data_IF_436919420484
#
_entry.id   IF_436919420484
#
_cell.length_a   1.000
_cell.length_b   1.000
_cell.length_c   1.000
_cell.angle_alpha   90.00
_cell.angle_beta   90.00
_cell.angle_gamma   90.00
#
_symmetry.space_group_name_H-M   'P 1'
#
loop_
_entity.id
_entity.type
_entity.pdbx_description
1 polymer ?
#
# COMPACT_ATOMS: atom_id res chain seq x y z
N UNK A 1 27.18 -48.56 -13.09
CA UNK A 1 26.35 -47.53 -13.69
C UNK A 1 24.44 -47.59 -12.98
N UNK A 2 24.19 -46.92 -12.60
CA UNK A 2 22.49 -46.23 -12.17
C UNK A 2 21.96 -47.59 -11.91
N UNK A 3 21.18 -47.64 -11.03
CA UNK A 3 19.99 -45.83 -10.37
C UNK A 3 20.01 -46.46 -9.05
N UNK A 4 19.82 -45.65 -8.16
CA UNK A 4 19.14 -45.61 -6.88
C UNK A 4 17.49 -45.19 -7.24
N UNK A 5 17.07 -46.43 -6.17
CA UNK A 5 15.77 -45.48 -5.90
C UNK A 5 15.06 -45.42 -4.33
N UNK A 6 14.91 -44.24 -4.60
CA UNK A 6 14.84 -43.82 -3.25
C UNK A 6 12.93 -43.66 -3.02
N UNK A 7 12.91 -44.07 -1.56
CA UNK A 7 11.56 -43.99 -0.66
C UNK A 7 11.93 -42.24 -0.16
N UNK A 8 11.31 -41.97 -0.57
CA UNK A 8 10.99 -40.13 0.15
C UNK A 8 9.92 -40.59 1.36
N UNK A 9 10.17 -41.06 2.37
CA UNK A 9 8.81 -40.84 3.31
C UNK A 9 8.98 -39.23 3.51
N UNK A 10 8.87 -38.41 3.37
CA UNK A 10 8.25 -36.87 3.24
C UNK A 10 7.48 -36.68 4.53
N UNK A 11 7.47 -37.03 5.07
CA UNK A 11 6.71 -36.55 6.37
C UNK A 11 6.64 -35.01 6.35
N UNK A 12 5.72 -34.83 6.47
CA UNK A 12 4.99 -33.45 6.35
C UNK A 12 4.90 -32.96 7.94
N UNK A 13 5.87 -32.42 8.51
CA UNK A 13 6.11 -32.53 9.82
C UNK A 13 4.89 -31.53 10.49
N UNK A 14 3.97 -32.07 11.04
CA UNK A 14 2.60 -31.31 11.22
C UNK A 14 2.83 -30.88 13.15
N UNK A 15 2.07 -29.90 13.22
CA UNK A 15 1.76 -29.09 14.73
C UNK A 15 1.96 -29.75 15.75
N UNK A 16 2.89 -30.63 15.66
CA UNK A 16 3.31 -31.74 16.94
C UNK A 16 4.12 -30.74 17.91
N UNK A 17 3.09 -30.22 18.83
CA UNK A 17 3.82 -29.60 20.50
C UNK A 17 3.20 -30.41 21.51
N UNK A 18 3.91 -30.59 22.63
CA UNK A 18 5.43 -29.84 22.64
C UNK A 18 6.09 -30.79 22.12
N UNK A 19 7.52 -29.55 21.47
CA UNK A 19 8.59 -30.42 20.92
C UNK A 19 9.69 -30.34 21.42
N UNK A 20 10.52 -31.07 21.91
CA UNK A 20 12.11 -30.53 22.89
C UNK A 20 13.33 -30.99 21.65
N UNK A 21 14.06 -29.60 21.89
CA UNK A 21 15.23 -29.56 21.08
C UNK A 21 16.76 -29.21 22.03
N UNK A 22 17.71 -29.71 21.40
CA UNK A 22 18.94 -29.48 22.06
C UNK A 22 19.69 -28.46 21.23
N UNK A 23 19.79 -27.09 21.55
CA UNK A 23 20.64 -26.36 20.51
C UNK A 23 21.40 -25.70 21.26
N UNK A 24 22.23 -25.41 19.94
CA UNK A 24 23.58 -25.00 20.71
C UNK A 24 23.78 -23.44 20.52
N UNK A 25 24.15 -22.78 21.63
CA UNK A 25 24.41 -21.32 22.10
C UNK A 25 25.38 -20.66 20.40
N UNK A 26 25.07 -19.74 19.61
CA UNK A 26 25.36 -19.24 18.22
C UNK A 26 26.15 -18.04 18.70
N UNK A 27 25.66 -17.05 19.72
CA UNK A 27 26.66 -16.04 19.82
C UNK A 27 26.35 -15.97 21.53
N UNK A 28 27.09 -15.31 22.10
CA UNK A 28 27.38 -14.68 23.35
C UNK A 28 26.17 -15.09 24.54
N UNK A 29 24.73 -14.93 23.86
CA UNK A 29 23.60 -14.82 24.69
C UNK A 29 22.27 -15.41 23.62
N UNK A 30 22.68 -16.03 22.68
CA UNK A 30 21.83 -16.43 21.62
C UNK A 30 21.44 -18.05 20.94
N UNK A 31 19.99 -18.41 20.87
CA UNK A 31 20.07 -19.55 20.38
C UNK A 31 19.22 -19.81 18.85
N UNK A 32 19.62 -20.17 18.14
CA UNK A 32 18.75 -20.46 16.44
C UNK A 32 17.42 -21.46 16.77
N UNK A 33 16.29 -21.67 16.42
CA UNK A 33 15.50 -22.62 15.85
C UNK A 33 15.64 -23.02 15.12
N UNK A 34 15.74 -24.06 14.66
CA UNK A 34 16.32 -24.75 13.49
C UNK A 34 15.48 -24.35 12.24
N UNK A 35 15.90 -24.33 10.75
CA UNK A 35 15.12 -24.18 9.94
C UNK A 35 13.84 -25.54 9.47
N UNK A 36 14.04 -26.66 9.72
CA UNK A 36 13.53 -27.78 9.84
C UNK A 36 12.28 -27.69 10.08
N UNK A 37 12.12 -26.90 11.09
CA UNK A 37 10.51 -26.29 11.79
C UNK A 37 9.89 -25.41 11.11
N UNK A 38 9.65 -25.66 10.22
CA UNK A 38 8.55 -24.81 8.91
C UNK A 38 7.57 -23.93 9.27
N UNK A 39 6.94 -24.49 10.27
CA UNK A 39 5.97 -24.05 11.35
C UNK A 39 5.90 -22.93 12.32
N UNK A 40 7.25 -22.59 12.54
CA UNK A 40 8.10 -21.65 13.13
C UNK A 40 9.21 -20.23 12.47
N UNK A 41 8.55 -19.29 12.33
CA UNK A 41 9.16 -18.15 11.56
C UNK A 41 9.34 -17.02 12.51
N UNK A 42 10.24 -16.35 11.98
CA UNK A 42 10.54 -14.59 12.65
C UNK A 42 9.65 -14.30 13.02
N UNK A 43 9.92 -13.64 14.02
CA UNK A 43 8.60 -12.64 14.83
C UNK A 43 7.66 -13.36 15.27
N UNK A 44 7.34 -14.57 15.69
CA UNK A 44 6.83 -15.64 16.00
C UNK A 44 7.07 -15.18 17.73
N UNK A 45 5.93 -15.68 18.83
CA UNK A 45 6.50 -15.88 20.25
C UNK A 45 6.15 -17.31 20.96
N UNK A 46 7.72 -18.03 21.10
CA UNK A 46 7.50 -18.88 21.38
C UNK A 46 7.52 -19.08 23.53
N UNK A 47 6.36 -19.80 23.50
CA UNK A 47 6.19 -19.80 24.71
C UNK A 47 6.98 -21.91 25.27
N UNK A 48 7.64 -22.06 26.15
CA UNK A 48 8.22 -23.04 26.60
C UNK A 48 8.94 -22.98 27.73
N UNK A 49 9.76 -23.83 28.33
CA UNK A 49 10.71 -24.33 29.31
C UNK A 49 12.15 -24.17 28.64
N UNK A 50 13.07 -23.85 29.57
CA UNK A 50 14.59 -24.24 29.49
C UNK A 50 15.17 -24.77 30.68
N UNK A 51 15.93 -26.29 30.17
CA UNK A 51 16.57 -26.66 30.77
C UNK A 51 17.96 -27.00 30.57
N UNK A 52 18.64 -27.03 31.73
CA UNK A 52 19.87 -27.20 31.48
C UNK A 52 20.40 -27.71 32.92
N UNK A 53 21.47 -28.46 33.35
CA UNK A 53 21.89 -29.64 34.47
C UNK A 53 22.46 -28.29 35.75
N UNK A 54 22.67 -27.37 35.49
CA UNK A 54 23.32 -26.70 36.39
C UNK A 54 21.89 -25.57 36.50
N UNK A 55 21.06 -25.70 36.28
CA UNK A 55 20.10 -24.84 36.13
C UNK A 55 19.09 -25.28 37.57
N UNK A 56 18.60 -24.48 38.72
CA UNK A 56 17.91 -25.11 39.73
C UNK A 56 16.52 -25.62 39.71
N UNK A 57 15.94 -25.28 38.19
CA UNK A 57 14.85 -25.69 38.11
C UNK A 57 14.64 -25.31 36.35
N UNK A 58 13.85 -25.96 35.69
CA UNK A 58 13.53 -25.31 34.01
C UNK A 58 12.65 -23.94 34.06
N UNK A 59 13.32 -23.03 33.75
CA UNK A 59 13.47 -21.23 33.39
C UNK A 59 12.12 -21.30 32.25
N UNK A 60 11.19 -20.73 32.62
CA UNK A 60 10.21 -20.33 31.73
C UNK A 60 10.84 -19.77 30.50
N UNK A 61 10.39 -19.69 29.50
CA UNK A 61 10.64 -19.29 28.21
C UNK A 61 9.38 -18.71 27.89
N UNK A 62 9.37 -17.33 27.35
CA UNK A 62 8.34 -16.22 26.35
C UNK A 62 9.36 -15.27 25.73
N UNK A 63 9.54 -16.06 24.86
CA UNK A 63 10.25 -14.77 23.91
C UNK A 63 9.52 -14.95 22.52
N UNK A 64 9.78 -13.80 21.62
CA UNK A 64 9.48 -13.21 20.35
C UNK A 64 10.65 -13.90 19.49
N UNK A 65 10.96 -14.23 18.76
CA UNK A 65 12.04 -14.87 17.87
C UNK A 65 12.67 -13.20 17.00
N UNK A 66 13.67 -13.21 17.08
CA UNK A 66 14.40 -11.64 16.18
C UNK A 66 14.86 -12.63 14.93
N UNK A 67 15.33 -11.78 14.09
CA UNK A 67 16.02 -11.93 12.68
C UNK A 67 16.84 -13.48 12.64
N UNK A 68 16.32 -13.80 11.78
CA UNK A 68 16.93 -15.50 11.90
C UNK A 68 16.62 -16.43 12.75
N UNK A 69 14.85 -16.25 13.14
CA UNK A 69 14.88 -17.55 13.81
C UNK A 69 15.66 -17.41 15.51
N UNK A 70 16.37 -16.44 15.97
CA UNK A 70 17.13 -16.31 17.05
C UNK A 70 16.12 -15.73 18.38
N UNK A 71 16.30 -16.47 19.76
CA UNK A 71 16.55 -16.28 21.00
C UNK A 71 17.41 -15.85 21.59
N UNK A 72 16.76 -14.84 22.56
CA UNK A 72 18.22 -13.63 23.20
C UNK A 72 17.78 -14.23 24.76
N UNK A 73 18.87 -15.48 25.23
CA UNK A 73 18.52 -15.83 26.36
C UNK A 73 19.70 -14.88 28.00
N UNK A 74 19.73 -14.23 27.81
CA UNK A 74 20.62 -13.44 28.27
C UNK A 74 20.35 -12.90 30.17
N UNK A 75 19.12 -12.95 30.40
CA UNK A 75 18.52 -13.24 31.69
C UNK A 75 18.93 -14.74 32.12
N UNK A 76 19.70 -16.11 31.60
CA UNK A 76 19.49 -16.97 32.07
C UNK A 76 21.39 -16.74 32.79
N UNK A 77 22.21 -15.69 31.88
CA UNK A 77 23.85 -15.56 32.44
C UNK A 77 24.06 -16.06 33.68
N UNK A 78 22.93 -14.82 34.57
CA UNK A 78 23.42 -14.60 36.32
C UNK A 78 23.31 -15.92 36.95
N UNK A 79 22.89 -17.18 36.19
CA UNK A 79 22.37 -18.53 36.81
C UNK A 79 23.25 -19.23 36.75
N UNK A 80 24.01 -19.16 35.48
CA UNK A 80 25.68 -20.11 35.12
C UNK A 80 26.94 -19.43 35.84
N UNK A 81 27.47 -20.56 35.93
CA UNK A 81 28.81 -20.19 36.37
C UNK A 81 29.76 -19.40 35.62
N UNK A 82 30.45 -18.34 36.00
CA UNK A 82 31.25 -17.68 35.05
C UNK A 82 30.10 -16.26 34.36
N UNK A 83 29.23 -16.37 34.61
CA UNK A 83 28.23 -15.50 33.96
C UNK A 83 28.22 -15.56 32.22
N UNK A 84 28.32 -16.99 31.82
CA UNK A 84 28.55 -17.24 30.54
C UNK A 84 27.44 -18.22 30.04
N UNK A 85 27.07 -18.35 29.13
CA UNK A 85 25.86 -19.55 28.81
C UNK A 85 26.56 -21.05 28.59
N UNK A 86 26.01 -22.11 28.96
CA UNK A 86 26.67 -23.28 28.18
C UNK A 86 26.67 -23.32 26.71
N UNK A 87 27.22 -24.22 25.95
CA UNK A 87 27.49 -24.44 24.96
C UNK A 87 25.93 -24.87 23.65
N UNK A 88 25.07 -25.38 25.35
CA UNK A 88 23.99 -26.17 24.66
C UNK A 88 23.34 -26.22 25.45
N UNK A 89 22.10 -25.96 25.22
CA UNK A 89 20.52 -25.64 26.04
C UNK A 89 19.47 -26.23 25.55
N UNK A 90 18.99 -26.91 26.76
CA UNK A 90 17.41 -27.96 25.98
C UNK A 90 16.41 -26.81 26.31
N UNK A 91 15.51 -26.90 24.99
CA UNK A 91 14.39 -26.19 24.87
C UNK A 91 13.34 -26.92 24.96
N UNK A 92 12.30 -26.86 25.44
CA UNK A 92 10.95 -27.77 25.02
C UNK A 92 10.05 -26.66 25.20
N UNK A 93 9.47 -26.20 23.52
CA UNK A 93 8.93 -25.25 22.82
C UNK A 93 6.95 -26.05 23.43
N UNK A 94 6.49 -25.60 24.15
CA UNK A 94 5.12 -25.79 24.39
C UNK A 94 3.79 -25.13 23.43
N UNK A 95 4.19 -23.98 22.98
CA UNK A 95 3.34 -22.97 22.55
C UNK A 95 3.90 -22.28 21.35
N UNK A 96 3.26 -21.70 20.35
CA UNK A 96 4.01 -21.22 19.34
C UNK A 96 2.68 -20.17 19.09
N UNK A 97 2.41 -18.90 19.69
CA UNK A 97 2.20 -17.62 19.20
C UNK A 97 2.42 -16.93 18.06
N UNK A 98 2.04 -17.09 17.19
CA UNK A 98 2.01 -16.59 15.67
C UNK A 98 2.16 -15.09 15.49
N UNK A 99 3.16 -14.81 15.03
CA UNK A 99 3.44 -13.43 14.92
C UNK A 99 1.99 -13.11 14.26
N UNK A 100 1.34 -12.39 14.92
CA UNK A 100 -0.04 -11.57 14.14
C UNK A 100 1.01 -10.86 12.98
N UNK A 101 0.21 -11.08 11.95
CA UNK A 101 0.85 -10.43 10.89
C UNK A 101 0.80 -9.30 11.10
N UNK A 102 1.97 -8.35 11.32
CA UNK A 102 1.50 -7.37 11.39
C UNK A 102 1.23 -6.59 9.46
N UNK A 103 0.01 -6.17 10.12
CA UNK A 103 -1.28 -5.84 8.40
C UNK A 103 0.10 -4.75 7.91
N UNK A 104 0.15 -5.39 6.36
CA UNK A 104 0.70 -4.69 6.00
C UNK A 104 0.81 -3.40 6.09
N UNK A 105 1.40 -2.40 5.89
CA UNK A 105 1.85 -1.03 6.50
C UNK A 105 0.72 -0.28 5.15
N UNK A 106 -0.52 -0.07 5.91
CA UNK A 106 -1.36 0.62 5.08
C UNK A 106 -0.95 2.26 4.81
N UNK A 107 -0.84 2.20 3.55
CA UNK A 107 -0.36 3.64 3.05
C UNK A 107 -1.99 4.38 2.94
N UNK A 108 -2.03 5.30 3.89
CA UNK A 108 -3.03 6.09 3.86
C UNK A 108 -2.46 7.35 3.32
N UNK A 109 -3.56 7.77 2.08
CA UNK A 109 -3.51 8.69 1.33
C UNK A 109 -4.47 9.69 1.51
N UNK A 110 -4.45 10.84 2.13
CA UNK A 110 -5.50 12.16 2.05
C UNK A 110 -5.00 13.59 1.18
N UNK A 111 -6.15 13.80 0.53
CA UNK A 111 -6.43 14.52 -0.24
C UNK A 111 -6.97 16.48 0.55
N UNK A 112 -6.51 17.82 0.55
CA UNK A 112 -7.62 18.33 1.74
C UNK A 112 -7.15 19.58 0.67
N UNK A 113 -8.19 19.91 -0.03
CA UNK A 113 -8.23 20.61 -1.40
C UNK A 113 -8.56 22.55 -0.83
N UNK A 114 -8.63 22.42 0.11
CA UNK A 114 -8.90 23.93 0.74
C UNK A 114 -7.88 24.36 1.28
N UNK A 115 -6.41 23.97 1.39
CA UNK A 115 -4.85 24.82 1.30
C UNK A 115 -4.51 23.98 0.62
N UNK A 116 -4.42 23.67 -0.82
CA UNK A 116 -3.35 23.19 -1.86
C UNK A 116 -2.04 22.02 -1.23
N UNK A 117 -2.75 21.73 0.52
CA UNK A 117 -1.87 20.92 0.90
C UNK A 117 -2.35 19.29 0.62
N UNK A 118 -1.38 18.50 -0.13
CA UNK A 118 -1.53 17.12 0.38
C UNK A 118 -1.26 16.49 1.71
N UNK A 119 -1.97 16.29 2.47
CA UNK A 119 -1.39 15.08 3.46
C UNK A 119 -1.11 13.85 3.17
N UNK A 120 0.44 13.71 3.07
CA UNK A 120 0.75 12.02 3.16
C UNK A 120 0.92 11.84 4.23
N UNK A 121 0.56 10.06 4.52
CA UNK A 121 0.16 9.81 6.31
C UNK A 121 1.48 9.02 5.59
N UNK A 122 3.04 9.29 5.28
CA UNK A 122 4.28 8.28 5.64
C UNK A 122 3.82 7.94 7.44
N UNK A 123 4.58 6.75 7.90
CA UNK A 123 4.97 5.91 8.61
C UNK A 123 6.47 7.08 9.40
N UNK A 124 6.22 8.28 9.83
CA UNK A 124 6.53 8.47 11.27
C UNK A 124 6.46 9.99 11.90
N UNK A 125 5.80 9.75 12.73
CA UNK A 125 5.37 10.99 13.71
C UNK A 125 3.84 11.61 13.30
N UNK A 126 3.16 11.32 14.09
CA UNK A 126 1.57 11.61 13.85
C UNK A 126 1.01 11.77 16.13
N UNK A 127 1.40 13.47 16.49
CA UNK A 127 0.93 13.61 18.01
C UNK A 127 0.07 13.67 18.01
N UNK A 128 -1.18 14.22 17.19
CA UNK A 128 -2.02 14.61 17.23
C UNK A 128 -3.23 13.37 17.30
N UNK A 129 -4.54 13.34 18.15
CA UNK A 129 -5.54 12.75 18.02
C UNK A 129 -6.72 12.29 16.98
N UNK A 130 -6.53 13.28 16.27
CA UNK A 130 -7.94 13.25 15.60
C UNK A 130 -6.96 12.65 14.25
N UNK A 131 -5.89 12.64 13.94
CA UNK A 131 -4.87 11.88 13.03
C UNK A 131 -4.52 10.41 13.35
N UNK A 132 -4.77 9.97 14.21
CA UNK A 132 -4.83 8.62 14.83
C UNK A 132 -6.33 8.09 14.71
N UNK A 133 -7.65 9.00 14.50
CA UNK A 133 -8.65 8.31 14.40
C UNK A 133 -9.03 8.62 13.39
N UNK A 134 -8.25 8.93 11.79
CA UNK A 134 -8.24 8.42 10.54
C UNK A 134 -7.30 7.48 10.33
N UNK A 135 -6.41 7.27 11.10
CA UNK A 135 -5.40 6.04 10.59
C UNK A 135 -6.13 4.80 11.32
N UNK A 136 -6.53 4.66 12.34
CA UNK A 136 -7.82 3.91 12.79
C UNK A 136 -9.27 3.46 11.92
N UNK A 137 -9.98 4.39 11.49
CA UNK A 137 -10.81 4.23 10.20
C UNK A 137 -10.29 3.48 9.10
N UNK A 138 -8.81 4.06 8.45
CA UNK A 138 -8.77 3.33 7.39
C UNK A 138 -8.31 1.72 7.64
N UNK A 139 -7.58 1.54 8.71
CA UNK A 139 -7.46 0.13 9.39
C UNK A 139 -8.17 -0.88 9.36
N UNK A 140 -9.45 -0.34 10.31
CA UNK A 140 -10.81 -0.90 10.52
C UNK A 140 -11.55 -1.03 9.33
N UNK A 141 -11.80 -0.20 8.31
CA UNK A 141 -11.81 -0.34 6.69
C UNK A 141 -11.47 -1.55 5.96
N UNK A 142 -9.91 -2.09 6.35
CA UNK A 142 -9.17 -2.70 5.56
C UNK A 142 -9.52 -3.76 5.96
N UNK A 143 -9.63 -4.07 7.42
CA UNK A 143 -9.43 -5.43 7.80
C UNK A 143 -11.20 -6.02 7.80
N UNK A 144 -11.81 -5.10 7.56
CA UNK A 144 -13.28 -5.65 7.62
C UNK A 144 -13.31 -6.35 6.16
N UNK A 145 -12.75 -5.83 4.88
CA UNK A 145 -13.07 -6.44 3.68
C UNK A 145 -11.57 -7.48 3.62
N UNK A 146 -10.66 -7.75 4.36
CA UNK A 146 -10.00 -8.40 4.47
C UNK A 146 -10.86 -9.97 4.90
N UNK A 147 -11.58 -10.15 5.74
CA UNK A 147 -12.39 -11.05 6.12
C UNK A 147 -13.79 -11.36 5.09
N UNK A 148 -14.42 -10.49 4.44
CA UNK A 148 -14.79 -10.74 3.28
C UNK A 148 -14.56 -11.05 1.89
N UNK A 149 -14.18 -12.00 1.61
CA UNK A 149 -13.43 -12.63 0.42
C UNK A 149 -14.31 -11.98 -0.38
N UNK A 150 -13.89 -10.60 -1.15
CA UNK A 150 -15.23 -10.18 -2.48
C UNK A 150 -14.52 -10.12 -3.43
N UNK A 151 -14.43 -10.42 -4.69
CA UNK A 151 -14.41 -10.56 -5.79
C UNK A 151 -14.23 -9.11 -6.43
N UNK A 152 -14.51 -7.78 -6.29
CA UNK A 152 -14.67 -6.29 -6.45
C UNK A 152 -12.90 -5.71 -6.21
N UNK A 153 -13.02 -4.96 -7.25
CA UNK A 153 -11.65 -4.60 -7.56
C UNK A 153 -11.11 -3.46 -6.82
N UNK A 154 -12.63 -2.87 -6.52
CA UNK A 154 -12.57 -1.54 -5.07
C UNK A 154 -13.90 -1.60 -4.68
N UNK A 155 -14.01 -0.97 -3.24
CA UNK A 155 -15.40 -0.65 -2.69
C UNK A 155 -15.28 0.72 -2.29
N UNK A 156 -16.12 1.47 -2.09
CA UNK A 156 -16.34 2.51 -1.63
C UNK A 156 -16.92 2.44 -0.43
N UNK A 157 -16.87 2.91 1.00
CA UNK A 157 -17.55 2.92 2.17
C UNK A 157 -18.11 3.88 2.19
N UNK A 158 -19.21 3.55 3.08
CA UNK A 158 -20.09 4.63 3.88
C UNK A 158 -19.37 5.95 3.99
N UNK A 159 -19.25 7.39 3.75
CA UNK A 159 -18.53 8.03 4.71
C UNK A 159 -19.36 8.42 6.12
N UNK A 160 -18.12 9.03 6.81
CA UNK A 160 -18.22 9.30 7.99
C UNK A 160 -17.97 10.57 8.59
N UNK A 161 -18.59 11.60 9.51
CA UNK A 161 -18.15 13.11 9.78
C UNK A 161 -17.39 12.94 11.21
N UNK A 162 -16.25 13.76 10.68
CA UNK A 162 -15.12 13.84 12.32
C UNK A 162 -15.47 15.19 12.95
N UNK A 163 -16.07 15.53 13.38
CA UNK A 163 -15.82 16.58 14.55
C UNK A 163 -15.26 17.39 14.94
N UNK A 164 -13.97 16.82 15.57
CA UNK A 164 -12.57 17.26 15.49
C UNK A 164 -12.24 17.83 14.50
N UNK A 165 -12.10 17.73 13.19
CA UNK A 165 -11.65 18.14 12.09
C UNK A 165 -12.65 18.96 11.18
N UNK A 166 -14.09 19.43 11.08
CA UNK A 166 -15.28 19.34 10.50
C UNK A 166 -15.51 18.76 8.61
N UNK A 167 -14.71 17.54 9.07
CA UNK A 167 -14.37 16.99 7.88
C UNK A 167 -15.19 16.04 7.52
N UNK A 168 -15.85 15.59 6.40
CA UNK A 168 -16.51 13.98 6.07
C UNK A 168 -15.16 13.41 5.28
N UNK A 169 -15.30 12.05 5.95
CA UNK A 169 -14.01 11.04 5.07
C UNK A 169 -14.92 9.75 4.99
N UNK A 170 -14.62 9.09 3.66
CA UNK A 170 -14.78 8.72 1.93
C UNK A 170 -14.13 7.45 2.18
N UNK A 171 -13.91 6.42 2.84
CA UNK A 171 -13.15 5.58 2.62
C UNK A 171 -13.05 4.57 1.14
N UNK A 172 -11.78 4.65 0.48
CA UNK A 172 -12.07 3.91 -0.84
C UNK A 172 -10.78 2.65 -0.42
N UNK A 173 -11.30 1.54 -0.93
CA UNK A 173 -11.05 0.30 -0.88
C UNK A 173 -10.50 -0.38 -2.16
N UNK A 174 -9.18 -0.95 -1.98
CA UNK A 174 -8.72 -1.18 -3.53
C UNK A 174 -7.48 -2.76 -3.49
N UNK A 175 -7.51 -2.89 -4.21
CA UNK A 175 -6.23 -4.26 -4.59
C UNK A 175 -4.94 -3.83 -5.13
N UNK A 176 -3.89 -3.19 -4.58
CA UNK A 176 -2.45 -3.15 -5.59
C UNK A 176 -1.59 -4.52 -5.70
N UNK A 177 -1.21 -4.67 -7.16
CA UNK A 177 -0.58 -6.26 -7.52
C UNK A 177 0.82 -5.35 -6.76
N UNK A 178 1.45 -6.34 -5.78
CA UNK A 178 2.71 -6.23 -5.28
C UNK A 178 3.36 -7.86 -5.63
N UNK A 179 4.62 -7.55 -5.58
CA UNK A 179 5.36 -8.39 -5.42
C UNK A 179 5.50 -10.00 -4.54
N UNK A 180 4.21 -9.67 -3.50
CA UNK A 180 3.45 -10.71 -2.77
C UNK A 180 2.17 -11.20 -2.91
N UNK A 181 1.74 -10.53 -4.31
CA UNK A 181 0.54 -10.24 -4.38
C UNK A 181 -0.95 -9.12 -3.98
N UNK A 182 -2.01 -9.76 -4.20
CA UNK A 182 -2.50 -8.39 -3.74
C UNK A 182 -2.49 -8.10 -3.04
N UNK A 183 -2.12 -6.96 -2.42
CA UNK A 183 -2.60 -6.00 -1.08
C UNK A 183 -3.25 -4.70 -1.22
N UNK A 184 -4.53 -5.21 -0.18
CA UNK A 184 -5.58 -4.87 0.02
C UNK A 184 -5.42 -3.14 0.86
N UNK A 185 -5.08 -2.06 0.08
CA UNK A 185 -5.03 -0.25 -0.07
C UNK A 185 -6.06 0.42 0.16
N UNK A 186 -5.97 1.44 0.98
CA UNK A 186 -7.02 2.44 1.59
C UNK A 186 -6.51 4.38 1.14
N UNK A 187 -7.57 4.67 0.11
CA UNK A 187 -7.54 5.74 -0.07
C UNK A 187 -8.73 6.86 0.99
N UNK A 188 -8.04 7.59 1.55
CA UNK A 188 -9.35 8.12 1.90
C UNK A 188 -9.73 9.96 1.63
N UNK A 189 -10.69 9.76 0.91
CA UNK A 189 -11.20 10.85 0.34
C UNK A 189 -12.02 11.94 1.50
N UNK A 190 -11.35 13.32 1.56
CA UNK A 190 -11.33 14.13 2.82
C UNK A 190 -12.44 15.19 2.40
N UNK A 191 -13.74 15.82 2.59
CA UNK A 191 -14.77 16.77 2.18
C UNK A 191 -14.96 17.43 3.51
N UNK A 192 -15.12 18.65 2.77
CA UNK A 192 -16.07 19.66 3.21
C UNK A 192 -17.36 19.28 3.48
N UNK A 193 -18.21 19.83 4.13
CA UNK A 193 -19.65 19.73 4.14
C UNK A 193 -20.63 20.17 3.00
N UNK A 194 -20.00 21.77 2.07
CA UNK A 194 -20.87 21.29 0.59
C UNK A 194 -20.49 20.29 -0.13
N UNK A 195 -18.97 19.98 -0.44
CA UNK A 195 -18.47 19.01 -1.17
C UNK A 195 -18.50 17.39 -1.08
N UNK A 196 -19.06 17.61 0.06
CA UNK A 196 -19.49 15.97 0.24
C UNK A 196 -21.13 16.13 0.04
N UNK A 197 -21.63 16.93 0.07
CA UNK A 197 -23.30 17.30 -0.45
C UNK A 197 -23.51 17.18 -1.89
N UNK A 198 -22.33 17.70 -2.82
CA UNK A 198 -22.28 17.43 -4.07
C UNK A 198 -21.93 16.26 -4.72
N UNK A 199 -20.69 15.87 -4.19
CA UNK A 199 -20.08 14.41 -4.34
C UNK A 199 -21.46 13.38 -3.84
N UNK A 200 -22.16 13.04 -3.05
CA UNK A 200 -23.45 12.69 -2.57
C UNK A 200 -24.35 12.24 -3.54
N UNK A 201 -24.42 13.23 -4.17
CA UNK A 201 -25.56 13.93 -5.62
C UNK A 201 -25.14 13.52 -7.09
N UNK A 202 -23.43 12.95 -7.13
CA UNK A 202 -23.35 12.36 -8.32
C UNK A 202 -22.23 11.30 -8.08
N UNK A 203 -22.78 10.96 -7.24
CA UNK A 203 -21.61 9.85 -6.55
C UNK A 203 -21.47 8.63 -7.73
N UNK A 204 -22.50 8.01 -8.09
CA UNK A 204 -22.21 7.04 -10.13
C UNK A 204 -20.96 7.72 -10.80
N UNK A 205 -21.24 9.54 -11.10
CA UNK A 205 -19.71 9.63 -11.80
C UNK A 205 -18.82 9.38 -11.03
N UNK A 206 -18.46 9.64 -9.88
CA UNK A 206 -17.46 9.59 -9.19
C UNK A 206 -16.88 8.42 -8.78
N UNK A 207 -17.79 7.28 -8.93
CA UNK A 207 -17.67 5.62 -8.58
C UNK A 207 -17.00 5.28 -10.11
N UNK A 208 -17.48 5.57 -11.19
CA UNK A 208 -16.99 5.38 -12.67
C UNK A 208 -15.37 5.86 -12.30
N UNK A 209 -15.22 7.39 -12.41
CA UNK A 209 -13.66 7.76 -12.57
C UNK A 209 -13.50 7.16 -11.08
N UNK A 210 -13.53 6.28 -10.35
CA UNK A 210 -12.52 5.67 -9.17
C UNK A 210 -12.38 4.42 -9.85
N UNK A 211 -13.29 3.94 -10.54
CA UNK A 211 -12.76 2.81 -11.23
C UNK A 211 -12.81 2.76 -12.24
N UNK A 212 -11.93 3.04 -12.82
CA UNK A 212 -11.37 3.73 -14.00
C UNK A 212 -9.71 3.78 -13.26
N UNK A 213 -9.75 4.82 -12.33
CA UNK A 213 -8.60 5.23 -11.69
C UNK A 213 -7.46 3.83 -10.91
N UNK A 214 -8.52 3.10 -10.14
CA UNK A 214 -8.53 1.49 -9.88
C UNK A 214 -7.86 0.52 -10.57
N UNK A 215 -8.60 0.74 -11.73
CA UNK A 215 -8.47 -0.33 -13.02
C UNK A 215 -6.72 -0.03 -13.45
N UNK A 216 -6.58 1.60 -13.55
CA UNK A 216 -5.36 1.87 -14.05
C UNK A 216 -4.14 1.84 -13.15
N UNK A 217 -4.29 1.42 -11.65
CA UNK A 217 -3.46 1.89 -10.61
C UNK A 217 -2.85 0.04 -10.99
N UNK A 218 -4.24 -1.39 -10.96
CA UNK A 218 -3.84 -2.34 -10.92
C UNK A 218 -2.62 -2.64 -11.80
N UNK A 219 -2.22 -1.51 -13.09
CA UNK A 219 -1.28 -2.20 -13.94
C UNK A 219 -0.20 -1.66 -14.23
N UNK A 220 -0.45 -0.55 -12.86
CA UNK A 220 1.13 0.71 -12.88
C UNK A 220 2.20 0.21 -12.03
N UNK A 221 2.16 -0.71 -11.10
CA UNK A 221 3.20 -1.26 -9.67
C UNK A 221 3.53 -0.26 -8.97
N UNK A 222 3.17 1.30 -9.06
CA UNK A 222 3.74 2.25 -8.24
C UNK A 222 2.48 3.44 -8.33
N UNK A 223 1.85 3.20 -6.96
CA UNK A 223 0.95 4.06 -6.42
C UNK A 223 1.89 5.03 -5.49
N UNK A 224 2.41 6.16 -6.32
CA UNK A 224 2.77 7.43 -5.75
C UNK A 224 1.80 8.66 -5.38
N UNK A 225 2.74 9.64 -4.52
CA UNK A 225 2.19 11.06 -4.26
C UNK A 225 1.67 11.80 -5.53
N UNK A 226 2.26 11.74 -6.33
CA UNK A 226 2.38 12.14 -7.76
C UNK A 226 0.76 11.91 -8.51
N UNK A 227 0.59 10.27 -8.86
CA UNK A 227 -0.74 9.74 -9.09
C UNK A 227 -1.91 10.00 -8.41
N UNK A 228 -2.12 10.08 -6.73
CA UNK A 228 -2.94 10.53 -6.07
C UNK A 228 -3.76 12.04 -6.03
N UNK A 229 -2.55 13.10 -6.21
CA UNK A 229 -2.60 14.13 -6.69
C UNK A 229 -3.73 14.43 -8.11
N UNK A 230 -2.86 13.52 -8.91
CA UNK A 230 -3.52 13.89 -10.31
C UNK A 230 -5.54 13.20 -10.16
N UNK A 231 -5.66 12.31 -9.56
CA UNK A 231 -6.46 11.52 -9.04
C UNK A 231 -7.73 12.68 -8.19
N UNK A 232 -7.20 12.86 -7.36
CA UNK A 232 -7.77 13.87 -6.75
C UNK A 232 -8.25 15.08 -7.22
N UNK A 233 -7.91 15.58 -8.18
CA UNK A 233 -7.95 16.82 -9.19
C UNK A 233 -9.04 16.35 -10.29
N UNK A 234 -8.81 15.36 -10.76
CA UNK A 234 -9.91 14.94 -11.03
C UNK A 234 -11.22 14.75 -10.53
N UNK A 235 -11.31 14.13 -9.23
CA UNK A 235 -12.70 14.01 -8.73
C UNK A 235 -12.93 14.72 -8.25
N UNK A 236 -12.33 15.98 -7.79
CA UNK A 236 -12.42 17.62 -7.65
C UNK A 236 -13.13 18.24 -8.64
N UNK A 237 -13.18 17.88 -10.02
CA UNK A 237 -13.20 18.64 -11.44
C UNK A 237 -15.07 18.02 -11.45
N UNK A 238 -14.78 16.44 -11.16
CA UNK A 238 -16.49 16.16 -11.64
C UNK A 238 -17.23 16.27 -10.37
N UNK A 239 -16.96 16.49 -9.28
CA UNK A 239 -17.49 17.03 -8.12
C UNK A 239 -18.31 18.83 -8.27
N UNK A 240 -17.13 19.55 -9.03
CA UNK A 240 -17.53 21.06 -9.18
C UNK A 240 -18.06 20.87 -10.36
N UNK A 241 -18.06 20.57 -11.49
CA UNK A 241 -18.69 20.69 -13.10
C UNK A 241 -19.33 20.12 -13.34
N UNK A 242 -20.13 18.51 -12.63
CA UNK A 242 -20.78 17.54 -12.55
C UNK A 242 -20.45 17.10 -14.13
N UNK A 243 -19.25 16.83 -14.27
CA UNK A 243 -18.90 16.55 -15.61
C UNK A 243 -17.95 15.33 -15.61
N UNK A 244 -17.97 14.12 -15.99
CA UNK A 244 -17.20 12.97 -15.95
C UNK A 244 -15.72 13.20 -17.38
N UNK A 245 -14.69 13.50 -16.88
CA UNK A 245 -13.84 13.25 -17.96
C UNK A 245 -13.83 12.49 -19.12
N UNK A 246 -14.08 12.51 -20.49
CA UNK A 246 -13.72 11.83 -21.56
C UNK A 246 -12.53 11.19 -21.34
N UNK A 247 -12.39 9.82 -21.49
CA UNK A 247 -11.71 8.70 -21.70
C UNK A 247 -11.54 7.92 -22.72
N UNK A 248 -10.70 8.00 -23.04
CA UNK A 248 -10.17 7.28 -24.81
C UNK A 248 -9.53 6.21 -23.86
N UNK A 249 -9.46 4.72 -24.17
CA UNK A 249 -8.72 3.29 -24.50
C UNK A 249 -7.87 4.11 -25.72
N UNK A 250 -6.23 3.48 -25.20
CA UNK A 250 -5.35 3.59 -25.95
C UNK A 250 -5.45 3.04 -27.43
N UNK A 251 -6.38 2.09 -27.60
CA UNK A 251 -6.93 1.81 -29.00
C UNK A 251 -7.82 2.72 -29.97
N UNK A 252 -8.44 3.86 -28.94
CA UNK A 252 -9.03 4.61 -29.70
C UNK A 252 -8.37 5.78 -30.00
N UNK A 253 -7.77 5.95 -29.39
CA UNK A 253 -6.38 7.07 -29.21
C UNK A 253 -5.74 6.82 -30.52
N UNK A 254 -5.42 5.40 -31.00
CA UNK A 254 -4.02 5.15 -31.99
C UNK A 254 -4.97 4.95 -33.14
N UNK A 255 -6.73 4.97 -33.47
CA UNK A 255 -7.33 4.97 -34.35
C UNK A 255 -7.86 6.18 -34.48
N UNK A 256 -7.77 7.49 -33.66
CA UNK A 256 -8.34 8.73 -34.07
C UNK A 256 -7.69 9.74 -35.37
N UNK A 257 -8.44 10.15 -35.97
CA UNK A 257 -8.41 10.92 -37.39
C UNK A 257 -8.11 12.05 -37.37
N UNK A 258 -8.11 12.72 -35.89
CA UNK A 258 -7.36 13.77 -36.34
C UNK A 258 -5.75 13.64 -35.48
N UNK A 259 -4.80 13.96 -36.18
CA UNK A 259 -3.48 13.31 -36.11
C UNK A 259 -2.73 14.44 -35.11
N UNK A 260 -3.51 15.70 -34.87
CA UNK A 260 -2.75 16.77 -34.08
C UNK A 260 -2.89 16.01 -32.44
N UNK A 261 -4.66 15.91 -32.22
CA UNK A 261 -4.87 15.49 -31.40
C UNK A 261 -4.50 13.91 -30.61
N UNK A 262 -4.58 13.02 -32.10
CA UNK A 262 -3.78 12.22 -31.12
C UNK A 262 -2.36 12.12 -31.03
N UNK A 263 -1.31 12.72 -31.39
CA UNK A 263 -0.23 13.32 -31.17
C UNK A 263 0.14 13.49 -29.45
N UNK A 264 -0.72 14.73 -29.28
CA UNK A 264 -0.92 15.28 -27.93
C UNK A 264 -1.27 14.52 -27.42
N UNK A 265 -2.54 14.19 -27.33
CA UNK A 265 -2.83 12.51 -25.89
C UNK A 265 -1.82 11.74 -26.05
N UNK A 266 -1.43 11.13 -27.02
CA UNK A 266 0.02 9.96 -26.60
C UNK A 266 1.16 10.66 -26.00
N UNK A 267 1.71 12.10 -26.29
CA UNK A 267 2.48 12.56 -25.55
C UNK A 267 2.57 12.90 -23.68
N UNK A 268 0.98 13.27 -23.81
CA UNK A 268 0.96 13.89 -22.25
C UNK A 268 0.72 12.16 -22.08
N UNK A 269 0.03 11.60 -22.21
CA UNK A 269 0.27 9.95 -21.84
C UNK A 269 1.36 9.36 -22.02
N UNK A 270 2.86 9.50 -22.64
CA UNK A 270 3.68 9.41 -22.23
C UNK A 270 4.96 10.20 -21.07
N UNK A 271 4.31 11.25 -21.16
CA UNK A 271 5.06 12.36 -20.04
C UNK A 271 4.04 12.22 -18.72
N UNK A 272 2.96 11.35 -18.25
CA UNK A 272 1.84 10.97 -16.91
C UNK A 272 3.29 11.05 -15.32
N UNK A 273 3.96 10.09 -16.21
CA UNK A 273 5.26 9.95 -15.13
C UNK A 273 5.89 11.12 -14.79
N UNK A 274 5.80 12.20 -14.86
CA UNK A 274 6.38 13.51 -14.47
C UNK A 274 5.28 14.73 -14.64
N UNK A 275 3.84 14.41 -14.11
CA UNK A 275 3.11 15.31 -13.79
C UNK A 275 2.17 15.63 -14.81
N UNK A 276 2.53 15.40 -15.88
CA UNK A 276 2.16 16.11 -17.41
C UNK A 276 3.52 16.62 -18.13
N UNK A 277 2.93 17.93 -18.94
CA UNK A 277 3.93 18.25 -19.82
C UNK A 277 3.99 19.70 -20.21
N UNK A 278 4.67 20.42 -20.02
CA UNK A 278 4.36 21.73 -19.84
C UNK A 278 3.94 22.14 -21.66
N UNK A 279 3.55 23.64 -21.85
CA UNK A 279 3.37 23.85 -23.33
C UNK A 279 4.16 23.94 -24.08
N UNK A 280 5.14 24.06 -23.74
CA UNK A 280 6.75 24.31 -24.40
C UNK A 280 7.19 23.09 -24.50
N UNK A 281 7.19 21.99 -23.42
CA UNK A 281 7.37 20.66 -24.04
C UNK A 281 7.04 20.03 -25.14
N UNK A 282 5.13 20.35 -24.72
CA UNK A 282 4.38 19.45 -25.71
C UNK A 282 4.78 20.27 -27.40
N UNK A 283 5.47 21.48 -27.50
CA UNK A 283 5.46 21.85 -28.74
C UNK A 283 6.54 21.75 -29.32
N UNK A 284 7.86 21.34 -28.73
CA UNK A 284 9.44 20.68 -28.68
C UNK A 284 8.86 19.56 -28.99
N UNK A 285 7.95 18.56 -29.06
CA UNK A 285 7.50 17.24 -29.36
C UNK A 285 6.84 17.09 -31.08
N UNK A 286 6.40 18.54 -31.15
CA UNK A 286 5.25 18.89 -32.38
C UNK A 286 5.87 19.79 -33.09
N UNK A 287 7.18 20.12 -33.75
CA UNK A 287 7.75 20.90 -34.50
C UNK A 287 7.08 21.35 -35.88
N UNK A 288 6.56 20.18 -36.27
CA UNK A 288 5.82 20.56 -37.38
C UNK A 288 4.33 21.17 -37.61
N UNK A 289 4.15 21.87 -36.29
CA UNK A 289 3.04 22.68 -36.28
C UNK A 289 2.88 24.11 -35.29
N UNK A 290 2.96 24.79 -35.48
CA UNK A 290 2.21 26.25 -35.10
C UNK A 290 2.71 26.12 -33.61
N UNK A 291 3.04 26.81 -32.54
CA UNK A 291 2.91 26.90 -31.12
C UNK A 291 1.25 27.95 -30.33
N UNK A 292 0.60 28.32 -31.64
CA UNK A 292 -0.84 28.63 -31.78
C UNK A 292 -1.97 28.14 -31.88
N UNK A 293 -1.60 27.10 -32.69
CA UNK A 293 -2.32 25.69 -33.60
C UNK A 293 -2.40 24.55 -32.07
N UNK A 294 -0.89 24.60 -32.03
CA UNK A 294 -0.99 23.44 -30.38
C UNK A 294 -1.65 24.12 -29.53
N UNK A 295 -1.71 25.35 -29.09
CA UNK A 295 -2.51 25.88 -28.06
C UNK A 295 -3.99 25.52 -27.94
N UNK A 296 -4.38 26.10 -28.71
CA UNK A 296 -5.85 26.40 -29.56
C UNK A 296 -6.65 25.02 -28.94
N UNK A 297 -5.79 23.58 -29.73
CA UNK A 297 -6.31 22.14 -29.99
C UNK A 297 -6.12 21.91 -28.11
N UNK A 298 -5.10 21.92 -27.40
CA UNK A 298 -4.93 21.93 -25.93
C UNK A 298 -5.97 22.63 -25.47
N UNK A 299 -6.54 23.58 -25.24
CA UNK A 299 -7.83 24.41 -24.81
C UNK A 299 -8.96 23.58 -25.25
N UNK A 300 -8.76 23.40 -26.67
CA UNK A 300 -10.10 22.44 -27.35
C UNK A 300 -10.42 21.24 -26.55
N UNK A 301 -8.82 20.81 -26.15
CA UNK A 301 -8.94 19.33 -25.58
C UNK A 301 -9.15 19.03 -24.02
N UNK A 302 -9.12 20.56 -23.47
CA UNK A 302 -9.51 20.69 -22.26
C UNK A 302 -11.14 20.81 -21.80
N UNK A 303 -11.60 21.98 -23.05
CA UNK A 303 -12.72 21.68 -22.79
C UNK A 303 -13.86 20.37 -23.40
N UNK A 304 -13.17 19.64 -24.00
CA UNK A 304 -13.74 18.31 -24.18
C UNK A 304 -13.65 17.55 -23.21
N UNK A 305 -13.12 17.92 -22.29
CA UNK A 305 -12.74 17.16 -20.87
C UNK A 305 -11.63 15.91 -20.86
N UNK A 306 -10.77 15.70 -21.83
CA UNK A 306 -10.06 14.90 -22.22
C UNK A 306 -8.07 15.22 -21.58
N UNK A 307 -8.04 16.73 -21.64
CA UNK A 307 -6.75 17.24 -20.93
C UNK A 307 -7.10 18.11 -19.47
N UNK A 308 -6.27 17.71 -18.31
CA UNK A 308 -6.74 19.02 -17.17
C UNK A 308 -5.13 20.04 -17.35
N UNK A 309 -5.53 21.28 -17.33
CA UNK A 309 -4.61 22.30 -17.23
C UNK A 309 -4.38 22.84 -15.61
N UNK A 310 -3.57 22.34 -14.99
CA UNK A 310 -3.24 22.32 -13.82
C UNK A 310 -2.41 24.02 -12.73
N UNK A 311 -1.92 24.53 -13.90
CA UNK A 311 -1.68 26.13 -13.51
C UNK A 311 -1.73 26.89 -14.66
N UNK A 312 -2.89 27.57 -14.60
CA UNK A 312 -2.95 28.83 -15.66
C UNK A 312 -2.52 29.85 -15.45
N UNK A 313 -1.06 30.03 -14.78
CA UNK A 313 -0.84 31.06 -14.67
C UNK A 313 0.51 31.25 -15.47
N UNK A 314 0.06 32.59 -15.88
CA UNK A 314 1.41 33.11 -17.47
C UNK A 314 1.60 32.37 -18.24
N UNK A 315 0.84 31.89 -19.47
CA UNK A 315 0.92 31.10 -20.59
C UNK A 315 1.83 30.33 -20.89
N UNK A 316 2.51 29.42 -20.02
CA UNK A 316 2.71 28.37 -19.72
C UNK A 316 1.36 27.54 -18.69
N UNK A 317 1.30 26.25 -18.86
CA UNK A 317 0.42 25.71 -18.09
C UNK A 317 1.54 24.19 -18.36
N UNK A 318 1.06 23.37 -17.35
CA UNK A 318 1.04 22.05 -16.99
C UNK A 318 -0.32 21.29 -17.60
N UNK A 319 -0.10 20.04 -18.37
CA UNK A 319 -1.10 19.87 -19.29
C UNK A 319 -1.17 18.26 -18.66
N UNK A 320 -1.84 17.61 -18.08
CA UNK A 320 -1.87 16.28 -17.35
C UNK A 320 -3.23 15.36 -18.38
N UNK A 321 -3.17 13.98 -18.62
CA UNK A 321 -4.09 13.38 -19.06
C UNK A 321 -5.24 12.80 -18.29
N UNK A 322 -6.73 12.81 -18.54
CA UNK A 322 -7.30 12.16 -17.85
C UNK A 322 -8.01 11.21 -17.90
N UNK A 323 -7.65 10.32 -16.61
CA UNK A 323 -7.64 8.89 -16.93
C UNK A 323 -8.99 8.36 -17.18
#
# INVERSE_FOLDING_TARGET
MTKSTVTKNGNKDSKILPITLKLSVISFNRVSIPSHLSFIETGDTIIGTIEHELLPSPQYLNKQLSSNRTITLGFLKKQFPGKKLPENITITIREVIKKKESLPTVNVFGYIRNQDKLIYFDKSEFSSSSLKKLKDKAKNSVEILYTKKDNMPFTILQGDYFKDLDLWVVPIIFYLQGDFGLVPSCLLLLFDKVNFTKFSSIQDKANLLIERYVTWLSFEEDLNEETIKLFALQLTHIIETNTLPAFYGLQEILTMEDELKKRILIICIKNRKKNGITLEELFEHLESYSEEVVKNKVEQLEKENLLLLLDKKTESYDISWLL
#
